data_IF_973450831436
#
_entry.id   IF_973450831436
#
_cell.length_a   1.000
_cell.length_b   1.000
_cell.length_c   1.000
_cell.angle_alpha   90.00
_cell.angle_beta   90.00
_cell.angle_gamma   90.00
#
_symmetry.space_group_name_H-M   'P 1'
#
loop_
_entity.id
_entity.type
_entity.pdbx_description
1 polymer ?
#
# COMPACT_ATOMS: atom_id res chain seq x y z
N UNK A 1 -13.59 -2.16 -10.89
CA UNK A 1 -13.45 -2.89 -11.92
C UNK A 1 -13.90 -4.51 -11.95
N UNK A 2 -12.71 -5.15 -10.90
CA UNK A 2 -13.16 -6.33 -10.94
C UNK A 2 -14.54 -7.59 -11.32
N UNK A 3 -14.79 -7.15 -10.07
CA UNK A 3 -16.91 -7.39 -9.82
C UNK A 3 -17.03 -7.05 -11.76
N UNK A 4 -17.16 -6.57 -12.21
CA UNK A 4 -17.97 -6.28 -13.91
C UNK A 4 -17.17 -7.29 -14.73
N UNK A 5 -16.01 -7.99 -14.23
CA UNK A 5 -15.10 -8.88 -15.50
C UNK A 5 -15.55 -10.07 -14.80
N UNK A 6 -15.82 -10.25 -13.77
CA UNK A 6 -16.28 -11.86 -13.45
C UNK A 6 -17.38 -12.22 -13.83
N UNK A 7 -18.34 -11.61 -14.45
CA UNK A 7 -19.64 -11.82 -14.75
C UNK A 7 -19.76 -11.40 -16.13
N UNK A 8 -18.78 -10.73 -16.94
CA UNK A 8 -18.65 -10.34 -18.42
C UNK A 8 -18.84 -11.09 -19.57
N UNK A 9 -20.23 -10.79 -20.20
CA UNK A 9 -20.49 -12.50 -21.37
C UNK A 9 -19.12 -12.27 -22.10
N UNK A 10 -18.71 -10.36 -22.61
CA UNK A 10 -17.29 -10.48 -23.24
C UNK A 10 -15.75 -10.93 -23.03
N UNK A 11 -15.91 -11.46 -21.59
CA UNK A 11 -14.47 -12.36 -21.52
C UNK A 11 -13.66 -13.17 -22.10
N UNK A 12 -14.32 -14.19 -22.99
CA UNK A 12 -13.61 -15.06 -23.44
C UNK A 12 -13.15 -13.82 -24.72
N UNK A 13 -13.60 -12.99 -25.12
CA UNK A 13 -12.78 -11.83 -26.24
C UNK A 13 -12.27 -10.95 -25.73
N UNK A 14 -12.03 -10.49 -24.67
CA UNK A 14 -11.35 -9.33 -24.06
C UNK A 14 -10.56 -9.37 -23.81
N UNK A 15 -9.02 -8.56 -25.00
CA UNK A 15 -8.16 -8.77 -24.43
C UNK A 15 -7.31 -8.41 -23.07
N UNK A 16 -8.51 -7.78 -22.35
CA UNK A 16 -7.34 -7.75 -20.60
C UNK A 16 -7.57 -9.31 -20.10
N UNK A 17 -8.70 -10.00 -20.24
CA UNK A 17 -8.41 -11.44 -19.89
C UNK A 17 -7.78 -11.73 -20.78
N UNK A 18 -7.42 -11.77 -21.86
CA UNK A 18 -6.40 -12.57 -22.58
C UNK A 18 -4.94 -12.17 -21.99
N UNK A 19 -4.83 -10.73 -21.58
CA UNK A 19 -3.20 -10.47 -21.15
C UNK A 19 -3.30 -11.36 -19.75
N UNK A 20 -4.09 -10.86 -19.09
CA UNK A 20 -3.89 -11.42 -17.43
C UNK A 20 -3.88 -13.10 -17.60
N UNK A 21 -4.47 -13.94 -18.79
CA UNK A 21 -4.34 -14.93 -18.29
C UNK A 21 -2.69 -15.32 -18.76
N UNK A 22 -2.72 -14.72 -20.04
CA UNK A 22 -0.93 -14.77 -20.66
C UNK A 22 -0.50 -14.56 -19.43
N UNK A 23 0.15 -13.76 -18.59
CA UNK A 23 0.91 -13.10 -17.33
C UNK A 23 0.93 -14.16 -16.13
N UNK A 24 0.38 -15.19 -16.51
CA UNK A 24 0.09 -16.02 -15.35
C UNK A 24 0.40 -17.60 -15.99
N UNK A 25 0.65 -17.37 -17.45
CA UNK A 25 1.05 -19.15 -18.35
C UNK A 25 2.46 -19.22 -17.45
N UNK A 26 2.41 -20.90 -17.36
CA UNK A 26 3.58 -21.38 -16.81
C UNK A 26 4.95 -21.43 -18.18
N UNK A 27 4.71 -21.26 -19.02
CA UNK A 27 5.38 -21.13 -20.17
C UNK A 27 6.18 -19.98 -20.33
N UNK A 28 6.66 -18.97 -19.37
CA UNK A 28 7.32 -18.07 -19.48
C UNK A 28 8.29 -18.26 -18.44
N UNK A 29 9.80 -18.19 -18.53
CA UNK A 29 11.19 -18.11 -17.88
C UNK A 29 10.76 -16.80 -17.38
N UNK A 30 10.26 -15.52 -17.51
CA UNK A 30 10.86 -14.30 -17.05
C UNK A 30 9.20 -13.83 -16.65
N UNK A 31 9.41 -12.98 -15.72
CA UNK A 31 7.98 -12.56 -15.40
C UNK A 31 8.28 -10.99 -15.13
N UNK A 32 8.08 -10.08 -15.71
CA UNK A 32 8.49 -8.59 -15.48
C UNK A 32 7.61 -7.54 -14.99
N UNK A 33 7.79 -6.90 -13.85
CA UNK A 33 6.56 -6.26 -12.67
C UNK A 33 6.92 -5.05 -12.87
N UNK A 34 6.71 -3.70 -12.12
CA UNK A 34 7.08 -2.89 -11.50
C UNK A 34 7.09 -3.07 -9.94
N UNK A 35 7.85 -2.14 -9.14
CA UNK A 35 7.93 -2.01 -7.48
C UNK A 35 6.92 -2.82 -6.78
N UNK A 36 5.60 -1.64 -7.09
CA UNK A 36 4.89 -1.52 -6.78
C UNK A 36 3.89 -3.05 -6.22
N UNK A 37 3.97 -3.57 -7.91
CA UNK A 37 3.37 -4.83 -8.26
C UNK A 37 3.96 -5.67 -7.41
N UNK A 38 5.11 -5.90 -7.34
CA UNK A 38 6.21 -6.74 -6.79
C UNK A 38 5.70 -7.04 -5.52
N UNK A 39 5.40 -5.56 -4.58
CA UNK A 39 5.51 -5.65 -3.33
C UNK A 39 4.03 -5.76 -2.84
N UNK A 40 3.34 -5.34 -3.53
CA UNK A 40 1.56 -6.23 -3.22
C UNK A 40 1.50 -7.36 -3.63
N UNK A 41 2.13 -8.34 -4.06
CA UNK A 41 2.79 -9.62 -4.22
C UNK A 41 3.05 -9.68 -2.56
N UNK A 42 3.95 -9.07 -2.42
CA UNK A 42 4.62 -9.87 -1.24
C UNK A 42 3.84 -9.37 0.12
N UNK A 43 2.81 -8.07 0.09
CA UNK A 43 1.68 -8.27 0.81
C UNK A 43 0.57 -8.95 1.09
N UNK A 44 0.33 -9.45 -0.08
CA UNK A 44 -0.64 -10.57 0.17
C UNK A 44 -0.51 -11.93 0.33
N UNK A 45 1.17 -11.86 1.13
CA UNK A 45 1.26 -13.21 1.48
C UNK A 45 0.81 -14.60 0.76
N UNK A 46 1.70 -14.88 -0.62
CA UNK A 46 1.57 -15.45 -1.34
C UNK A 46 0.86 -16.75 -0.84
N UNK A 47 0.48 -17.45 -1.58
CA UNK A 47 -0.11 -19.30 -1.63
C UNK A 47 0.70 -19.66 -2.13
N UNK A 48 1.79 -20.71 -1.73
CA UNK A 48 2.82 -21.19 -2.26
C UNK A 48 2.11 -22.83 -2.41
N UNK A 49 1.00 -23.10 -1.99
CA UNK A 49 0.49 -24.08 -2.11
C UNK A 49 -0.28 -24.24 -3.83
N UNK A 50 -1.28 -23.11 -3.83
CA UNK A 50 -1.79 -22.44 -4.77
C UNK A 50 -0.97 -21.48 -5.87
N UNK A 51 -0.21 -21.40 -6.07
CA UNK A 51 0.24 -20.53 -7.04
C UNK A 51 -0.95 -19.54 -7.96
N UNK A 52 -1.50 -20.83 -8.51
CA UNK A 52 -2.30 -19.86 -9.70
C UNK A 52 -2.91 -18.79 -9.14
N UNK A 53 -3.37 -18.38 -7.49
CA UNK A 53 -4.08 -17.85 -7.21
C UNK A 53 -3.79 -15.98 -6.75
N UNK A 54 -2.13 -16.47 -6.62
CA UNK A 54 -1.49 -14.92 -6.30
C UNK A 54 -1.22 -14.21 -7.94
N UNK A 55 -0.98 -13.06 -7.52
CA UNK A 55 -0.86 -11.87 -8.73
C UNK A 55 0.54 -12.23 -9.13
N UNK A 56 1.52 -12.63 -9.08
CA UNK A 56 2.49 -12.76 -9.74
C UNK A 56 2.78 -14.41 -9.18
N UNK A 57 3.95 -15.07 -9.78
CA UNK A 57 4.35 -16.47 -10.05
C UNK A 57 5.38 -16.22 -8.88
N UNK A 58 5.37 -17.39 -8.01
CA UNK A 58 6.66 -17.19 -7.50
C UNK A 58 7.95 -17.57 -7.50
N UNK A 59 8.83 -16.86 -7.46
CA UNK A 59 10.24 -17.05 -8.20
C UNK A 59 11.60 -17.08 -7.11
N UNK A 60 13.08 -17.93 -7.41
CA UNK A 60 13.44 -18.12 -6.77
C UNK A 60 14.97 -16.56 -6.58
N UNK A 61 14.74 -16.17 -8.03
CA UNK A 61 15.49 -15.29 -8.12
C UNK A 61 14.37 -13.51 -8.14
N UNK A 62 14.68 -12.96 -7.74
CA UNK A 62 14.29 -11.31 -8.20
C UNK A 62 15.49 -10.57 -8.63
N UNK A 63 15.19 -9.24 -9.59
CA UNK A 63 15.88 -9.10 -10.14
C UNK A 63 15.62 -7.35 -9.94
N UNK A 64 16.08 -6.15 -9.08
CA UNK A 64 15.53 -5.31 -8.86
C UNK A 64 16.30 -4.41 -9.65
N UNK A 65 15.82 -3.34 -10.56
CA UNK A 65 16.32 -2.47 -11.33
C UNK A 65 15.88 -0.95 -10.90
N UNK A 66 16.68 -0.12 -10.73
CA UNK A 66 16.41 1.32 -10.03
C UNK A 66 16.21 1.02 -8.38
N UNK A 67 17.03 0.21 -7.72
CA UNK A 67 16.80 -0.25 -6.62
C UNK A 67 16.88 0.44 -5.23
N UNK A 68 17.49 2.22 -5.48
CA UNK A 68 17.54 2.96 -5.54
C UNK A 68 15.79 3.88 -4.93
N UNK A 69 14.75 3.40 -5.75
CA UNK A 69 13.46 3.54 -4.99
C UNK A 69 12.58 2.45 -4.71
N UNK A 70 12.89 1.60 -4.46
CA UNK A 70 12.65 0.40 -3.65
C UNK A 70 12.03 0.72 -2.12
N UNK A 71 12.82 1.20 -1.38
CA UNK A 71 12.41 1.41 0.20
C UNK A 71 11.09 2.41 -0.42
N UNK A 72 11.22 3.88 -0.73
CA UNK A 72 10.15 4.61 -0.92
C UNK A 72 8.79 3.81 -1.11
N UNK A 73 9.08 2.76 -2.48
CA UNK A 73 8.08 1.94 -3.42
C UNK A 73 7.43 1.12 -1.51
N UNK A 74 8.37 0.67 -0.54
CA UNK A 74 7.87 -0.51 -0.01
C UNK A 74 7.60 0.44 1.48
N UNK A 75 7.63 1.72 1.58
CA UNK A 75 7.10 2.66 2.73
C UNK A 75 5.43 2.54 2.12
N UNK A 76 4.94 2.97 1.26
CA UNK A 76 3.69 3.18 0.09
C UNK A 76 2.63 1.74 0.84
N UNK A 77 3.73 0.70 0.05
CA UNK A 77 2.96 -0.90 0.03
C UNK A 77 2.80 -1.42 1.11
N UNK A 78 3.73 -1.22 2.51
CA UNK A 78 3.41 -1.44 3.55
C UNK A 78 2.63 -0.67 4.71
N UNK A 79 2.23 0.50 4.21
CA UNK A 79 1.65 1.53 5.07
C UNK A 79 -0.08 1.06 4.42
N UNK A 80 -0.81 1.35 5.66
CA UNK A 80 -1.86 1.24 5.69
C UNK A 80 -2.93 2.92 5.28
N UNK A 81 -3.90 2.32 5.07
CA UNK A 81 -4.93 3.98 4.94
C UNK A 81 -6.19 3.16 4.74
N UNK A 82 -6.96 4.15 4.93
CA UNK A 82 -8.90 3.98 4.41
C UNK A 82 -9.70 5.18 4.29
N UNK A 83 -10.69 5.15 3.59
CA UNK A 83 -11.31 6.86 3.61
C UNK A 83 -12.78 6.73 3.90
N UNK A 84 -13.28 7.50 4.26
CA UNK A 84 -14.88 7.40 4.72
C UNK A 84 -15.86 6.85 3.32
N UNK A 85 -15.58 7.34 2.54
CA UNK A 85 -16.20 6.74 1.25
C UNK A 85 -15.82 4.79 1.11
N UNK A 86 -14.90 4.26 1.22
CA UNK A 86 -15.14 2.96 1.34
C UNK A 86 -15.74 2.31 2.44
N UNK A 87 -16.27 2.78 3.38
CA UNK A 87 -17.43 2.25 4.40
C UNK A 87 -18.20 2.50 4.10
N UNK A 88 -19.06 3.83 3.40
CA UNK A 88 -19.93 4.62 2.87
C UNK A 88 -20.83 3.48 1.76
N UNK A 89 -19.58 2.94 0.78
CA UNK A 89 -19.96 2.42 -0.36
C UNK A 89 -20.20 0.77 0.02
N UNK A 90 -19.41 0.26 0.89
CA UNK A 90 -19.90 -0.93 1.48
C UNK A 90 -21.10 -0.73 2.46
N UNK A 91 -21.66 0.37 3.25
CA UNK A 91 -23.14 0.04 3.56
C UNK A 91 -23.95 0.23 2.44
N UNK A 92 -23.98 1.32 1.45
CA UNK A 92 -24.90 0.89 0.33
C UNK A 92 -24.93 -0.69 -0.41
N UNK A 93 -23.98 -1.39 -0.41
CA UNK A 93 -24.14 -2.70 -0.85
C UNK A 93 -24.66 -3.59 0.03
N UNK A 94 -24.52 -3.71 1.78
CA UNK A 94 -25.07 -4.49 2.49
C UNK A 94 -26.75 -4.08 2.28
N UNK A 95 -26.71 -2.69 2.51
CA UNK A 95 -28.76 -2.87 2.30
C UNK A 95 -29.74 -3.38 1.13
N UNK A 96 -28.53 -3.89 -0.03
CA UNK A 96 -29.34 -4.56 -0.95
C UNK A 96 -29.09 -5.57 -0.72
N UNK A 97 -28.08 -6.22 0.42
CA UNK A 97 -28.08 -8.25 0.75
C UNK A 97 -29.06 -8.64 1.25
N UNK A 98 -29.28 -9.71 1.72
CA UNK A 98 -29.82 -10.75 2.19
C UNK A 98 -29.33 -10.95 3.35
N UNK A 99 -30.24 -10.76 4.76
CA UNK A 99 -30.00 -11.07 5.84
C UNK A 99 -30.26 -12.65 6.19
N UNK A 100 -29.26 -13.03 7.50
CA UNK A 100 -29.55 -14.48 8.30
C UNK A 100 -31.20 -14.05 8.90
N UNK A 101 -31.37 -15.44 9.59
CA UNK A 101 -32.67 -15.47 10.13
C UNK A 101 -32.89 -14.23 11.30
N UNK A 102 -32.33 -13.26 11.30
CA UNK A 102 -32.57 -12.11 11.79
C UNK A 102 -33.92 -11.20 11.79
N UNK A 103 -34.14 -10.20 12.66
CA UNK A 103 -35.44 -9.55 12.20
C UNK A 103 -34.78 -8.06 10.94
N UNK A 104 -35.49 -7.46 10.17
CA UNK A 104 -35.42 -6.86 9.48
C UNK A 104 -35.20 -5.42 10.38
N UNK A 105 -35.52 -5.40 11.66
CA UNK A 105 -35.11 -3.68 12.45
C UNK A 105 -34.10 -4.34 12.77
N UNK A 106 -33.17 -5.04 13.83
CA UNK A 106 -32.11 -5.66 14.07
C UNK A 106 -30.79 -5.37 12.92
N UNK A 107 -31.46 -5.85 12.00
CA UNK A 107 -30.42 -5.25 10.48
C UNK A 107 -30.23 -4.49 10.20
N UNK A 108 -31.13 -3.59 10.35
CA UNK A 108 -31.50 -1.92 9.76
C UNK A 108 -30.55 -1.21 11.14
N UNK A 109 -30.72 -1.77 12.31
CA UNK A 109 -30.18 -0.92 13.69
C UNK A 109 -28.78 -1.23 12.74
N UNK A 110 -28.33 -2.34 12.85
CA UNK A 110 -26.54 -2.53 13.18
C UNK A 110 -26.16 -1.69 11.75
N UNK A 111 -26.67 -1.79 11.05
CA UNK A 111 -26.39 -0.57 9.31
C UNK A 111 -26.84 0.81 10.50
N UNK A 112 -27.33 1.35 10.72
CA UNK A 112 -27.35 2.80 11.46
C UNK A 112 -25.86 2.72 12.73
N UNK A 113 -25.71 1.75 13.23
CA UNK A 113 -24.62 1.89 14.24
C UNK A 113 -23.31 2.41 12.89
N UNK A 114 -23.21 1.18 11.95
CA UNK A 114 -22.14 1.63 11.10
C UNK A 114 -22.18 2.69 10.66
N UNK A 115 -23.20 3.53 9.92
CA UNK A 115 -23.23 4.76 9.78
C UNK A 115 -22.70 5.99 10.95
N UNK A 116 -23.22 5.53 12.22
CA UNK A 116 -23.07 6.40 13.18
C UNK A 116 -21.55 6.24 13.35
N UNK A 117 -20.77 5.10 13.53
CA UNK A 117 -19.39 4.81 13.75
C UNK A 117 -18.40 5.68 13.15
N UNK A 118 -18.67 5.51 11.31
CA UNK A 118 -18.66 6.17 10.34
C UNK A 118 -18.28 7.53 10.80
N UNK A 119 -19.04 8.25 10.49
CA UNK A 119 -19.31 9.52 10.49
C UNK A 119 -18.86 10.32 11.50
N UNK A 120 -18.65 9.39 12.73
CA UNK A 120 -18.25 10.14 14.02
C UNK A 120 -16.70 10.01 13.88
N UNK A 121 -16.33 9.37 13.20
CA UNK A 121 -14.47 8.88 13.27
C UNK A 121 -14.56 10.17 12.25
N UNK A 122 -14.74 10.34 11.09
CA UNK A 122 -14.55 11.13 10.39
C UNK A 122 -15.13 12.45 10.65
N UNK A 123 -15.66 12.95 10.96
CA UNK A 123 -15.94 14.15 11.99
C UNK A 123 -15.07 14.90 12.91
N UNK A 124 -14.31 13.79 14.10
CA UNK A 124 -13.43 14.21 14.66
C UNK A 124 -12.43 14.46 14.00
N UNK A 125 -11.98 13.47 13.02
CA UNK A 125 -10.71 14.17 11.87
C UNK A 125 -10.82 15.19 11.30
N UNK A 126 -12.21 15.74 10.85
CA UNK A 126 -12.08 16.99 10.10
C UNK A 126 -12.22 18.11 11.05
N UNK A 127 -12.44 17.78 12.48
CA UNK A 127 -12.40 18.92 13.64
C UNK A 127 -10.98 19.58 13.86
N UNK A 128 -9.92 17.94 13.86
CA UNK A 128 -8.49 18.01 14.10
C UNK A 128 -8.22 18.62 13.12
N UNK A 129 -8.58 18.68 11.52
CA UNK A 129 -7.58 18.84 10.39
C UNK A 129 -8.21 20.58 10.45
N UNK A 130 -9.64 21.03 10.70
CA UNK A 130 -9.28 22.25 10.93
C UNK A 130 -8.99 23.35 11.69
N UNK A 131 -8.44 22.32 13.07
CA UNK A 131 -7.69 23.41 14.17
C UNK A 131 -6.32 23.86 13.55
N UNK A 132 -5.73 22.98 12.39
CA UNK A 132 -4.12 22.97 12.44
C UNK A 132 -3.84 23.65 10.94
N UNK A 133 -4.62 24.59 10.24
CA UNK A 133 -4.92 25.17 8.77
C UNK A 133 -4.65 23.96 7.98
N UNK A 134 -4.89 22.76 7.89
CA UNK A 134 -5.10 21.69 6.91
C UNK A 134 -5.46 22.57 5.39
N UNK A 135 -4.22 22.36 4.52
CA UNK A 135 -4.63 22.27 3.54
C UNK A 135 -4.21 20.88 2.35
N UNK A 136 -5.33 21.16 1.05
CA UNK A 136 -5.35 19.76 0.37
C UNK A 136 -4.27 19.58 0.11
N UNK A 137 -3.64 18.15 0.07
CA UNK A 137 -2.45 17.75 -0.63
C UNK A 137 -1.60 17.68 0.54
N UNK A 138 -1.48 18.44 1.78
CA UNK A 138 -0.74 18.30 3.22
C UNK A 138 -1.12 16.64 3.89
N UNK A 139 0.02 17.11 4.07
CA UNK A 139 0.12 14.99 5.50
C UNK A 139 0.52 15.74 6.75
N UNK A 140 -0.83 15.70 7.37
CA UNK A 140 -0.13 16.26 9.01
C UNK A 140 -0.07 15.40 9.88
N UNK A 141 1.15 14.73 10.80
CA UNK A 141 1.29 13.91 11.41
C UNK A 141 0.58 14.16 12.78
N UNK A 142 -0.57 13.74 12.90
CA UNK A 142 -1.32 13.37 13.74
C UNK A 142 -0.56 12.83 15.24
N UNK A 143 -0.44 13.12 16.36
CA UNK A 143 -1.16 11.73 17.57
C UNK A 143 -2.59 11.59 18.00
N UNK A 144 -2.31 9.95 17.50
CA UNK A 144 -3.69 9.31 17.92
C UNK A 144 -3.68 9.26 19.61
N UNK A 145 -4.69 9.61 20.26
CA UNK A 145 -5.02 9.61 21.57
C UNK A 145 -6.09 8.10 21.61
N UNK A 146 -6.29 8.27 23.05
CA UNK A 146 -7.05 6.88 23.42
C UNK A 146 -8.29 7.50 22.67
N UNK A 147 -8.60 8.61 21.93
CA UNK A 147 -10.71 8.45 22.06
C UNK A 147 -10.67 8.29 20.36
N UNK A 148 -8.89 8.35 19.66
CA UNK A 148 -9.55 7.73 17.84
C UNK A 148 -9.17 6.29 18.23
N UNK A 149 -8.48 5.72 19.51
CA UNK A 149 -8.52 4.22 19.26
C UNK A 149 -9.90 4.09 19.91
N UNK A 150 -10.38 4.15 20.09
CA UNK A 150 -11.89 3.80 20.70
C UNK A 150 -13.17 4.65 19.64
N UNK A 151 -12.60 5.34 18.61
CA UNK A 151 -13.06 5.45 17.46
C UNK A 151 -12.94 4.15 16.40
N UNK A 152 -11.61 3.62 16.36
CA UNK A 152 -11.80 2.77 15.24
C UNK A 152 -11.80 1.21 15.85
N UNK A 153 -11.99 0.88 17.36
CA UNK A 153 -12.44 -0.20 17.79
C UNK A 153 -14.43 -0.59 17.64
N UNK A 154 -14.82 0.85 17.52
CA UNK A 154 -16.22 1.13 17.36
C UNK A 154 -16.62 0.98 16.08
N UNK A 155 -15.18 1.67 14.84
CA UNK A 155 -15.78 1.35 13.58
C UNK A 155 -15.72 -0.18 13.72
N UNK A 156 -14.78 -0.97 13.42
CA UNK A 156 -14.23 -2.29 13.92
C UNK A 156 -15.06 -3.14 13.94
N UNK A 157 -15.82 -2.65 14.91
CA UNK A 157 -16.93 -3.53 16.21
C UNK A 157 -18.42 -3.14 15.29
N UNK A 158 -18.27 -2.52 14.37
CA UNK A 158 -20.02 -1.66 13.69
C UNK A 158 -19.90 -2.93 12.63
N UNK A 159 -18.63 -2.69 11.61
CA UNK A 159 -18.54 -3.76 10.58
C UNK A 159 -18.95 -5.16 10.98
N UNK A 160 -17.68 -5.94 12.05
CA UNK A 160 -18.30 -6.93 12.16
C UNK A 160 -19.58 -7.16 12.70
N UNK A 161 -20.29 -6.71 13.06
CA UNK A 161 -21.77 -6.77 13.51
C UNK A 161 -22.60 -6.77 12.11
N UNK A 162 -22.47 -5.90 11.33
CA UNK A 162 -23.07 -6.46 10.22
C UNK A 162 -22.48 -7.45 9.34
N UNK A 163 -21.26 -7.68 9.25
CA UNK A 163 -20.68 -9.47 8.74
C UNK A 163 -21.32 -10.14 9.41
N UNK A 164 -21.62 -10.00 10.45
CA UNK A 164 -22.53 -11.21 11.29
C UNK A 164 -23.90 -11.51 10.88
N UNK A 165 -24.60 -10.64 10.65
CA UNK A 165 -25.97 -10.42 10.61
C UNK A 165 -26.57 -10.42 9.07
N UNK A 166 -25.19 -10.41 8.06
CA UNK A 166 -25.67 -10.81 6.17
C UNK A 166 -25.86 -11.85 6.47
N UNK A 167 -26.24 -12.76 5.09
CA UNK A 167 -26.01 -14.16 4.68
C UNK A 167 -24.78 -14.26 3.86
N UNK A 168 -24.30 -14.97 4.61
CA UNK A 168 -22.52 -15.74 3.94
C UNK A 168 -22.63 -16.22 3.07
N UNK A 169 -23.91 -16.65 2.18
CA UNK A 169 -23.92 -17.32 0.66
C UNK A 169 -24.06 -16.17 -0.20
N UNK A 170 -24.31 -14.84 -0.24
CA UNK A 170 -23.82 -13.55 -0.62
C UNK A 170 -22.97 -13.20 -0.62
N UNK A 171 -21.85 -13.57 -1.60
CA UNK A 171 -20.36 -13.16 -2.09
C UNK A 171 -20.36 -11.76 -2.19
N UNK A 172 -20.09 -11.15 -1.21
CA UNK A 172 -19.79 -9.75 -0.95
C UNK A 172 -18.37 -9.79 -1.40
N UNK A 173 -17.66 -9.71 -2.95
CA UNK A 173 -16.85 -8.98 -2.73
C UNK A 173 -16.22 -7.74 -2.96
N UNK A 174 -16.77 -7.31 -1.74
CA UNK A 174 -15.94 -5.78 -1.49
C UNK A 174 -14.66 -5.95 -1.24
N UNK A 175 -14.36 -5.84 -1.89
CA UNK A 175 -12.02 -5.89 -1.80
C UNK A 175 -12.16 -4.39 -1.23
N UNK A 176 -12.75 -3.53 -1.26
CA UNK A 176 -12.38 -2.22 -0.38
C UNK A 176 -12.82 -2.30 0.99
N UNK A 177 -13.68 -2.88 1.19
CA UNK A 177 -14.25 -3.09 2.92
C UNK A 177 -12.90 -3.90 4.01
N UNK A 178 -13.07 -5.03 3.21
CA UNK A 178 -11.33 -5.91 3.83
C UNK A 178 -10.44 -5.41 3.33
N UNK A 179 -9.73 -4.41 2.97
CA UNK A 179 -8.93 -3.26 2.81
C UNK A 179 -8.84 -2.02 4.06
N UNK A 180 -10.10 -1.72 4.15
CA UNK A 180 -10.46 -0.75 5.20
C UNK A 180 -10.01 -1.49 6.93
N UNK A 181 -10.64 -3.06 7.20
CA UNK A 181 -10.85 -3.55 8.13
C UNK A 181 -8.86 -3.81 8.55
N UNK A 182 -8.31 -4.52 7.27
CA UNK A 182 -6.79 -5.05 7.46
C UNK A 182 -6.32 -3.72 7.62
N UNK A 183 -6.64 -1.93 7.42
CA UNK A 183 -5.83 -0.93 7.56
C UNK A 183 -6.36 -0.43 9.59
N UNK A 184 -7.48 -0.99 9.34
CA UNK A 184 -7.83 -0.94 11.36
C UNK A 184 -7.85 -1.56 12.23
N UNK A 185 -7.54 -2.75 11.81
CA UNK A 185 -6.82 -4.15 12.66
C UNK A 185 -5.41 -4.22 12.45
N UNK A 186 -4.71 -3.22 11.64
CA UNK A 186 -3.39 -2.70 11.60
C UNK A 186 -3.00 -1.64 12.50
N UNK A 187 -3.71 -0.98 12.44
CA UNK A 187 -3.68 0.33 13.15
C UNK A 187 -4.19 0.23 14.87
N UNK A 188 -4.83 -0.85 14.65
CA UNK A 188 -5.06 -1.38 16.09
C UNK A 188 -4.20 -1.96 17.07
N UNK A 189 -3.41 -2.79 16.40
CA UNK A 189 -2.57 -3.64 16.92
C UNK A 189 -1.18 -2.89 16.97
N UNK A 190 -0.78 -2.38 16.24
CA UNK A 190 0.61 -1.51 15.92
C UNK A 190 1.37 -0.32 16.66
N UNK A 191 1.66 -0.45 17.58
CA UNK A 191 2.06 0.98 18.81
C UNK A 191 3.24 1.75 18.08
N UNK A 192 3.92 1.26 17.56
CA UNK A 192 5.35 1.59 17.11
C UNK A 192 5.13 2.39 15.29
N UNK A 193 3.83 3.15 15.02
CA UNK A 193 3.93 3.22 13.39
C UNK A 193 4.00 4.26 13.83
N UNK A 194 3.91 5.52 12.54
CA UNK A 194 3.87 6.86 11.97
C UNK A 194 2.59 6.84 12.08
N UNK A 195 1.60 7.49 12.48
CA UNK A 195 0.43 8.16 11.76
C UNK A 195 0.07 9.35 11.63
N UNK A 196 -1.14 9.78 10.40
CA UNK A 196 -1.22 10.93 9.89
C UNK A 196 -2.49 10.96 9.49
N UNK A 197 -3.14 12.23 8.80
CA UNK A 197 -4.10 12.15 8.20
C UNK A 197 -3.66 12.78 6.76
N UNK A 198 -3.78 11.83 5.49
CA UNK A 198 -4.04 12.82 4.18
C UNK A 198 -5.35 13.16 3.92
N UNK A 199 -5.34 14.00 3.05
CA UNK A 199 -6.68 14.95 2.36
C UNK A 199 -6.29 14.78 1.06
N UNK A 200 -7.35 14.33 0.17
CA UNK A 200 -7.33 14.52 -1.51
C UNK A 200 -7.89 15.61 -1.87
N UNK A 201 -7.54 15.53 -3.39
CA UNK A 201 -7.90 16.91 -4.18
C UNK A 201 -9.36 17.37 -3.98
N UNK A 202 -10.04 16.10 -3.26
CA UNK A 202 -11.61 16.93 -3.23
C UNK A 202 -11.86 16.80 -1.64
N UNK A 203 -10.95 16.78 -0.95
CA UNK A 203 -11.00 16.91 0.55
C UNK A 203 -11.56 15.56 1.16
N UNK A 204 -11.18 14.45 1.08
CA UNK A 204 -11.31 13.26 1.47
C UNK A 204 -10.13 12.86 1.91
N UNK A 205 -10.58 12.76 3.35
CA UNK A 205 -9.38 12.35 4.64
C UNK A 205 -9.52 10.32 4.50
N UNK A 206 -8.12 10.69 4.86
CA UNK A 206 -7.62 9.23 4.82
C UNK A 206 -7.06 9.19 6.42
N UNK A 207 -7.22 8.24 7.39
CA UNK A 207 -6.41 8.19 8.46
C UNK A 207 -5.15 7.08 7.72
N UNK A 208 -3.81 7.17 7.65
CA UNK A 208 -2.88 6.68 7.44
C UNK A 208 -1.91 5.96 8.26
N UNK A 209 -1.00 4.88 8.55
CA UNK A 209 -0.59 4.54 9.15
C UNK A 209 0.87 3.30 8.38
N UNK A 210 1.86 3.98 9.01
CA UNK A 210 2.98 3.20 8.36
C UNK A 210 4.27 2.86 9.24
N UNK A 211 5.24 2.05 9.21
CA UNK A 211 5.94 1.20 10.09
C UNK A 211 6.62 2.56 10.46
N UNK A 212 7.52 2.60 11.51
CA UNK A 212 8.28 3.74 11.98
C UNK A 212 9.49 3.19 11.18
N UNK A 213 9.94 1.92 11.19
CA UNK A 213 11.26 1.06 11.11
C UNK A 213 11.02 0.32 9.68
N UNK A 214 10.63 0.83 8.50
CA UNK A 214 10.64 0.19 6.63
C UNK A 214 11.66 -0.79 6.95
N UNK A 215 12.92 -0.72 6.92
CA UNK A 215 14.41 -1.57 7.02
C UNK A 215 13.85 -2.83 7.98
N UNK A 216 13.04 -2.87 8.88
CA UNK A 216 12.92 -3.41 9.63
C UNK A 216 11.90 -4.86 8.72
N UNK A 217 10.80 -3.78 8.30
CA UNK A 217 10.06 -4.62 7.89
C UNK A 217 10.14 -5.15 6.17
N UNK A 218 11.20 -4.19 5.89
CA UNK A 218 11.60 -4.72 4.03
C UNK A 218 12.52 -6.47 4.65
N UNK A 219 13.29 -6.24 5.86
CA UNK A 219 14.00 -7.44 6.35
C UNK A 219 13.21 -8.74 6.06
N UNK A 220 12.13 -8.38 7.04
CA UNK A 220 10.83 -9.55 7.35
C UNK A 220 10.26 -10.02 6.42
N UNK A 221 10.34 -9.26 5.31
CA UNK A 221 8.71 -9.96 4.48
C UNK A 221 9.93 -10.11 3.02
N UNK A 222 11.06 -9.85 3.08
CA UNK A 222 11.32 -9.67 2.17
C UNK A 222 13.66 -10.04 1.85
N UNK A 223 13.88 -9.84 2.60
CA UNK A 223 15.43 -10.50 2.56
C UNK A 223 15.31 -11.69 3.37
N UNK A 224 14.49 -11.99 4.74
CA UNK A 224 14.63 -12.96 4.97
C UNK A 224 14.07 -14.50 4.50
N UNK A 225 14.24 -14.62 3.37
CA UNK A 225 13.39 -15.80 2.63
C UNK A 225 14.39 -16.19 2.25
N UNK A 226 14.18 -17.45 1.35
CA UNK A 226 14.62 -18.48 0.43
C UNK A 226 14.88 -17.80 -1.20
N UNK A 227 14.44 -16.60 -1.59
CA UNK A 227 14.51 -15.90 -2.76
C UNK A 227 15.95 -15.41 -2.84
N UNK A 228 16.70 -15.45 -3.48
CA UNK A 228 17.39 -14.50 -3.70
C UNK A 228 17.68 -13.35 -4.88
N UNK A 229 17.87 -12.73 -4.34
CA UNK A 229 17.99 -10.91 -4.97
C UNK A 229 19.28 -10.20 -5.76
N UNK A 230 18.99 -9.75 -6.96
CA UNK A 230 19.91 -8.84 -7.24
C UNK A 230 19.48 -7.56 -7.47
N UNK A 231 19.94 -6.41 -6.63
CA UNK A 231 19.71 -5.07 -7.10
C UNK A 231 20.72 -4.54 -8.02
N UNK A 232 20.08 -3.39 -8.53
CA UNK A 232 21.21 -3.09 -9.45
C UNK A 232 20.71 -1.41 -9.58
N UNK A 233 21.97 -0.43 -9.85
CA UNK A 233 21.19 1.26 -9.77
C UNK A 233 22.64 1.87 -9.86
N UNK A 234 22.52 3.18 -10.53
CA UNK A 234 23.51 4.22 -10.72
C UNK A 234 24.17 5.30 -9.18
N UNK A 235 22.75 4.68 -8.41
CA UNK A 235 22.83 5.85 -7.21
C UNK A 235 22.87 4.98 -5.69
N UNK A 236 23.44 3.56 -5.77
CA UNK A 236 23.09 2.77 -4.36
C UNK A 236 24.68 2.66 -3.54
N UNK A 237 25.39 3.35 -4.13
CA UNK A 237 26.97 3.79 -3.32
C UNK A 237 26.84 4.96 -3.19
N UNK A 238 27.39 5.91 -1.76
CA UNK A 238 27.46 6.90 -1.57
C UNK A 238 29.70 7.56 -2.02
N UNK A 239 29.70 6.65 -2.89
CA UNK A 239 31.27 6.33 -4.00
C UNK A 239 32.29 6.01 -3.15
N UNK A 240 32.20 5.52 -1.68
CA UNK A 240 32.76 4.79 -0.55
C UNK A 240 32.67 3.31 -0.92
N UNK A 241 31.38 3.07 -0.37
CA UNK A 241 30.85 1.90 0.22
C UNK A 241 29.05 1.97 -0.11
N UNK A 242 28.39 1.02 0.14
CA UNK A 242 26.84 0.57 0.42
C UNK A 242 26.02 0.10 1.78
N UNK A 243 26.87 0.89 2.50
CA UNK A 243 26.39 0.63 4.07
C UNK A 243 25.29 1.36 4.43
N UNK A 244 25.16 2.84 4.00
CA UNK A 244 23.64 3.28 4.07
C UNK A 244 22.79 2.98 3.66
N UNK A 245 22.95 2.43 1.93
CA UNK A 245 21.65 1.86 1.31
C UNK A 245 21.47 0.60 2.05
N UNK A 246 22.29 -0.46 2.22
CA UNK A 246 22.12 -1.79 2.97
C UNK A 246 21.40 -1.30 4.68
N UNK A 247 21.52 -0.52 5.16
CA UNK A 247 21.27 0.31 6.47
C UNK A 247 19.39 0.47 5.93
N UNK A 248 19.07 1.39 5.15
CA UNK A 248 18.13 1.99 5.25
C UNK A 248 16.89 0.65 4.34
N UNK A 249 17.67 0.05 4.02
CA UNK A 249 16.96 -1.16 3.27
C UNK A 249 16.92 -2.37 3.89
N UNK A 250 17.42 -2.38 5.19
CA UNK A 250 17.29 -3.73 6.39
C UNK A 250 18.35 -5.15 6.25
N UNK A 251 19.08 -4.56 5.00
CA UNK A 251 19.66 -5.50 4.27
C UNK A 251 21.21 -5.70 4.84
N UNK A 252 21.63 -5.20 6.01
CA UNK A 252 22.66 -4.83 6.92
C UNK A 252 22.48 -6.16 8.16
N UNK A 253 20.95 -6.60 7.94
CA UNK A 253 20.74 -7.68 9.35
C UNK A 253 20.82 -8.90 8.37
N UNK A 254 21.13 -9.04 7.30
CA UNK A 254 21.88 -10.55 6.77
C UNK A 254 23.17 -10.87 7.31
N UNK A 255 23.34 -11.48 7.34
CA UNK A 255 24.75 -12.03 8.00
C UNK A 255 25.69 -11.74 6.40
N UNK A 256 26.61 -11.23 6.70
CA UNK A 256 27.63 -10.53 5.95
C UNK A 256 28.10 -11.59 4.72
N UNK A 257 28.01 -13.17 4.81
CA UNK A 257 28.28 -13.75 3.69
C UNK A 257 27.42 -13.91 2.96
N UNK A 258 25.98 -13.91 3.60
CA UNK A 258 24.82 -13.65 2.36
C UNK A 258 25.07 -12.09 1.30
N UNK A 259 25.33 -11.36 1.73
CA UNK A 259 25.82 -10.09 0.98
C UNK A 259 27.06 -9.94 0.35
N UNK A 260 27.01 -9.84 -1.08
CA UNK A 260 27.74 -9.28 -1.82
C UNK A 260 27.53 -7.88 -2.63
N UNK A 261 28.57 -7.54 -2.48
CA UNK A 261 28.58 -5.38 -3.34
C UNK A 261 29.64 -5.68 -4.54
N UNK A 262 29.20 -5.31 -5.07
CA UNK A 262 30.13 -4.65 -6.51
C UNK A 262 29.84 -3.28 -7.00
N UNK A 263 30.91 -2.46 -7.84
CA UNK A 263 30.79 -1.61 -8.66
C UNK A 263 31.10 -1.59 -10.21
N UNK A 264 30.67 -0.91 -10.62
CA UNK A 264 31.20 -1.04 -12.23
C UNK A 264 31.42 -0.06 -13.22
N UNK A 265 32.34 0.67 -13.16
CA UNK A 265 32.62 1.99 -14.03
C UNK A 265 31.74 2.30 -15.35
N UNK A 266 31.62 3.45 -14.79
CA UNK A 266 30.76 4.34 -15.98
C UNK A 266 31.41 3.82 -17.63
N UNK A 267 30.51 3.21 -18.60
CA UNK A 267 31.09 3.32 -19.74
C UNK A 267 31.32 4.82 -20.71
N UNK A 268 30.56 5.60 -19.92
CA UNK A 268 30.38 7.27 -20.57
C UNK A 268 32.07 8.05 -20.30
N UNK A 269 32.87 8.87 -20.92
CA UNK A 269 34.17 9.72 -20.55
C UNK A 269 33.16 11.05 -20.65
N UNK A 270 32.48 10.62 -19.55
CA UNK A 270 32.06 12.45 -19.08
C UNK A 270 32.99 13.35 -19.18
N UNK A 271 34.47 12.91 -18.71
CA UNK A 271 35.31 13.59 -18.57
C UNK A 271 35.31 15.12 -19.87
N UNK A 272 35.30 13.78 -20.94
CA UNK A 272 35.97 14.45 -22.33
C UNK A 272 34.55 15.04 -22.94
N UNK A 273 33.61 14.32 -22.34
CA UNK A 273 32.23 14.50 -23.24
C UNK A 273 31.34 15.68 -22.41
N UNK A 274 31.60 16.30 -21.24
CA UNK A 274 30.56 17.23 -20.57
C UNK A 274 30.77 17.97 -20.59
N UNK A 275 30.61 18.80 -20.69
CA UNK A 275 31.06 20.54 -20.40
C UNK A 275 29.70 21.41 -18.97
N UNK A 276 30.25 21.64 -18.11
CA UNK A 276 29.28 22.49 -17.24
C UNK A 276 29.27 23.58 -17.53
N UNK A 277 28.34 24.58 -16.96
CA UNK A 277 28.53 26.21 -17.66
C UNK A 277 27.48 26.15 -16.48
N UNK A 278 27.98 27.62 -15.26
CA UNK A 278 27.36 27.66 -14.33
C UNK A 278 27.92 29.31 -14.46
N UNK A 279 26.58 30.53 -15.05
CA UNK A 279 26.33 31.43 -14.84
C UNK A 279 26.49 32.04 -13.64
N UNK A 280 27.62 32.62 -13.57
CA UNK A 280 27.50 33.44 -12.41
C UNK A 280 25.98 34.76 -11.98
N UNK A 281 25.52 35.09 -13.19
CA UNK A 281 24.38 36.40 -12.90
C UNK A 281 23.01 35.53 -13.15
N UNK A 282 23.11 34.68 -13.21
CA UNK A 282 21.58 33.79 -13.09
C UNK A 282 20.32 33.69 -11.61
N UNK A 283 19.53 34.70 -11.91
CA UNK A 283 18.56 34.37 -10.93
C UNK A 283 18.03 33.63 -10.60
N UNK A 284 17.87 33.77 -8.88
CA UNK A 284 17.21 32.64 -8.01
C UNK A 284 15.66 32.07 -8.69
N UNK A 285 15.46 30.87 -8.88
CA UNK A 285 14.41 29.97 -9.22
C UNK A 285 13.05 30.99 -8.87
N UNK A 286 13.17 31.30 -7.48
CA UNK A 286 12.18 32.51 -7.64
C UNK A 286 11.85 33.81 -7.93
N UNK A 287 12.19 33.82 -8.59
CA UNK A 287 12.38 35.41 -9.43
C UNK A 287 11.59 35.19 -10.56
N UNK A 288 10.49 36.03 -10.93
CA UNK A 288 10.00 36.09 -12.08
C UNK A 288 10.86 36.19 -13.33
N UNK A 289 12.19 36.82 -13.59
CA UNK A 289 12.72 36.97 -14.69
C UNK A 289 13.73 35.55 -14.82
N UNK A 290 13.37 34.58 -13.99
CA UNK A 290 14.02 33.28 -14.42
C UNK A 290 13.73 32.58 -15.67
#
# INVERSE_FOLDING_TARGET
>A
MKNACFKCKEKPLCGYAHYVAHTKAESYDFQVTNHNMYLAYIKSKPDELNPAKNILRPSNLVILDEAHKFKSAAEDAFGVRFDEEIVRDYIKIVKTLKRRSVSAKEYKQAIGRLMTANDTLFNVLRAKTQADDFESGSNTLIRFDHGFWNLLNSLDSAISEVEMLRDSNENVTSLSIDYARDAIETMLAEEDWNYWIEADENNVLSPCASPKEIAKEMFKRIWDTHVSYILTSGTMSDGTNFDYFKQENGINRLPAHKIKTSTTESPFDYKNHTRLFIPGDMPLPDNQDH
#
